data_IF_870791997413
#
_entry.id   IF_870791997413
#
_cell.length_a   1.000
_cell.length_b   1.000
_cell.length_c   1.000
_cell.angle_alpha   90.00
_cell.angle_beta   90.00
_cell.angle_gamma   90.00
#
_symmetry.space_group_name_H-M   'P 1'
#
loop_
_entity.id
_entity.type
_entity.pdbx_description
1 polymer ?
#
# COMPACT_ATOMS: atom_id res chain seq x y z
N UNK A 1 -48.77 12.41 33.73
CA UNK A 1 -48.26 12.50 34.49
C UNK A 1 -47.52 11.45 35.03
N UNK A 2 -45.97 11.57 35.42
CA UNK A 2 -45.36 10.53 35.75
C UNK A 2 -45.16 9.81 37.06
N UNK A 3 -45.04 8.88 36.73
CA UNK A 3 -45.22 7.64 38.41
C UNK A 3 -44.26 8.26 38.95
N UNK A 4 -43.96 7.90 40.32
CA UNK A 4 -43.05 8.11 41.50
C UNK A 4 -42.23 6.71 41.08
N UNK A 5 -41.33 7.07 40.71
CA UNK A 5 -40.16 5.78 40.32
C UNK A 5 -39.34 6.08 39.62
N UNK A 6 -39.09 7.31 38.38
CA UNK A 6 -39.01 7.33 37.18
C UNK A 6 -37.56 7.70 37.43
N UNK A 7 -36.20 7.04 37.17
CA UNK A 7 -35.26 7.66 36.45
C UNK A 7 -35.10 8.69 35.35
N UNK A 8 -35.56 9.48 35.21
CA UNK A 8 -34.95 11.00 35.12
C UNK A 8 -34.20 11.07 33.54
N UNK A 9 -34.51 10.02 32.62
CA UNK A 9 -34.20 10.40 31.32
C UNK A 9 -34.81 10.45 29.63
N UNK A 10 -35.99 12.06 30.01
CA UNK A 10 -36.83 12.08 29.55
C UNK A 10 -36.56 11.96 27.93
N UNK A 11 -35.52 12.21 27.64
CA UNK A 11 -34.79 12.40 26.27
C UNK A 11 -34.70 10.40 25.63
N UNK A 12 -34.57 9.66 26.27
CA UNK A 12 -34.28 8.18 26.09
C UNK A 12 -35.55 7.37 26.11
N UNK A 13 -35.57 5.99 25.19
CA UNK A 13 -36.48 5.14 26.02
C UNK A 13 -36.38 4.51 27.40
N UNK A 14 -37.08 4.27 28.02
CA UNK A 14 -37.13 3.97 29.36
C UNK A 14 -37.71 2.13 29.82
N UNK A 15 -37.73 1.70 28.62
CA UNK A 15 -38.20 0.28 28.67
C UNK A 15 -37.70 -0.57 27.34
N UNK A 16 -37.10 -1.81 27.83
CA UNK A 16 -36.35 -2.50 27.11
C UNK A 16 -36.78 -2.66 25.82
N UNK A 17 -38.15 -3.16 25.45
CA UNK A 17 -39.02 -2.94 23.93
C UNK A 17 -39.10 -1.63 23.02
N UNK A 18 -39.00 -0.52 23.72
CA UNK A 18 -38.83 0.56 23.44
C UNK A 18 -37.42 0.80 22.23
N UNK A 19 -36.55 -0.02 22.59
CA UNK A 19 -35.87 -0.02 21.97
C UNK A 19 -35.17 -1.29 20.70
N UNK A 20 -35.60 -0.43 19.69
CA UNK A 20 -35.27 -1.38 18.51
C UNK A 20 -33.87 -1.87 18.03
N UNK A 21 -33.33 -2.73 18.52
CA UNK A 21 -32.18 -3.29 18.05
C UNK A 21 -32.02 -3.92 16.85
N UNK A 22 -32.90 -4.19 16.04
CA UNK A 22 -32.79 -4.65 14.75
C UNK A 22 -31.92 -4.33 13.92
N UNK A 23 -31.61 -3.04 14.05
CA UNK A 23 -29.88 -2.52 13.30
C UNK A 23 -28.87 -3.09 13.67
N UNK A 24 -28.54 -3.75 14.20
CA UNK A 24 -27.25 -5.03 14.78
C UNK A 24 -27.19 -5.96 13.21
N UNK A 25 -28.47 -5.66 12.70
CA UNK A 25 -27.79 -6.33 10.75
C UNK A 25 -27.42 -5.31 10.03
N UNK A 26 -27.03 -4.09 10.30
CA UNK A 26 -26.59 -3.64 9.67
C UNK A 26 -25.35 -3.27 10.16
N UNK A 27 -25.17 -3.41 11.43
CA UNK A 27 -23.97 -3.51 11.69
C UNK A 27 -22.69 -4.57 11.47
N UNK A 28 -23.23 -5.80 11.02
CA UNK A 28 -22.67 -7.06 10.40
C UNK A 28 -22.16 -6.46 8.78
N UNK A 29 -23.32 -5.71 8.03
CA UNK A 29 -22.66 -5.33 6.70
C UNK A 29 -21.95 -4.33 6.97
N UNK A 30 -22.20 -3.04 7.65
CA UNK A 30 -21.50 -1.51 7.69
C UNK A 30 -19.40 -2.40 7.64
N UNK A 31 -18.55 -1.39 7.32
CA UNK A 31 -17.37 -1.57 7.80
C UNK A 31 -16.69 -2.12 6.25
N UNK A 32 -17.25 -2.69 5.59
CA UNK A 32 -16.72 -3.22 4.04
C UNK A 32 -15.34 -2.82 3.44
N UNK A 33 -16.00 -1.18 3.61
CA UNK A 33 -13.83 -0.22 3.46
C UNK A 33 -13.40 -0.91 4.46
N UNK A 34 -13.23 -1.31 5.65
CA UNK A 34 -12.39 -1.44 6.39
C UNK A 34 -11.66 -3.07 5.95
N UNK A 35 -12.30 -3.67 6.07
CA UNK A 35 -11.87 -5.30 5.81
C UNK A 35 -11.22 -5.42 4.22
N UNK A 36 -11.79 -4.41 3.35
CA UNK A 36 -11.31 -4.63 1.91
C UNK A 36 -10.01 -4.14 2.08
N UNK A 37 -8.93 -3.41 2.67
CA UNK A 37 -8.01 -3.14 3.24
C UNK A 37 -7.42 -4.05 3.10
N UNK A 38 -7.45 -4.93 4.39
CA UNK A 38 -6.91 -6.03 4.93
C UNK A 38 -7.29 -7.16 4.14
N UNK A 39 -8.20 -7.20 3.41
CA UNK A 39 -8.80 -8.75 2.44
C UNK A 39 -7.54 -9.50 2.02
N UNK A 40 -6.27 -9.13 1.34
CA UNK A 40 -5.17 -9.39 1.09
C UNK A 40 -4.35 -10.14 1.70
N UNK A 41 -3.94 -9.78 2.71
CA UNK A 41 -3.64 -9.90 3.91
C UNK A 41 -4.48 -11.03 5.09
N UNK A 42 -5.56 -10.83 4.83
CA UNK A 42 -6.52 -11.79 5.83
C UNK A 42 -6.18 -13.46 5.12
N UNK A 43 -6.50 -13.05 3.66
CA UNK A 43 -6.35 -14.17 2.91
C UNK A 43 -5.32 -14.98 2.70
N UNK A 44 -4.09 -14.51 2.45
CA UNK A 44 -2.67 -15.17 2.69
C UNK A 44 -2.72 -15.42 3.80
N UNK A 45 -3.34 -15.11 5.22
CA UNK A 45 -3.29 -16.03 6.35
C UNK A 45 -3.96 -17.25 6.32
N UNK A 46 -3.01 -18.54 7.25
CA UNK A 46 -3.82 -19.48 7.53
C UNK A 46 -5.08 -19.64 8.35
N UNK A 47 -5.04 -18.09 9.20
CA UNK A 47 -6.36 -18.16 10.36
C UNK A 47 -7.73 -17.42 9.27
N UNK A 48 -7.32 -17.31 8.25
CA UNK A 48 -8.52 -17.11 7.64
C UNK A 48 -9.74 -18.38 7.47
N UNK A 49 -9.16 -19.64 7.34
CA UNK A 49 -9.80 -20.64 7.40
C UNK A 49 -11.01 -20.93 9.00
N UNK A 50 -10.18 -19.89 10.14
CA UNK A 50 -10.75 -20.08 11.40
C UNK A 50 -12.46 -19.50 11.32
N UNK A 51 -13.29 -20.35 11.99
CA UNK A 51 -14.79 -19.95 11.72
C UNK A 51 -14.90 -18.60 12.82
N UNK A 52 -15.45 -17.65 12.55
CA UNK A 52 -15.41 -16.33 13.36
C UNK A 52 -16.59 -15.28 12.66
N UNK A 53 -16.37 -14.28 13.41
CA UNK A 53 -17.36 -13.37 13.04
C UNK A 53 -16.30 -12.37 12.46
N UNK A 54 -17.07 -12.14 10.84
CA UNK A 54 -16.31 -11.18 10.34
C UNK A 54 -17.43 -10.06 10.06
N UNK A 55 -17.29 -8.73 10.22
CA UNK A 55 -17.80 -7.60 9.95
C UNK A 55 -18.13 -7.57 8.57
N UNK A 56 -18.84 -6.98 8.12
CA UNK A 56 -18.50 -6.95 6.11
C UNK A 56 -17.95 -8.10 5.06
N UNK A 57 -18.60 -9.06 5.61
CA UNK A 57 -17.78 -10.42 5.11
C UNK A 57 -18.15 -10.63 3.00
N UNK A 58 -18.87 -9.84 2.65
CA UNK A 58 -19.00 -9.60 1.72
C UNK A 58 -17.79 -8.66 0.93
N UNK A 59 -17.06 -7.86 1.74
CA UNK A 59 -15.78 -7.64 0.98
C UNK A 59 -14.89 -8.70 0.66
N UNK A 60 -14.63 -10.00 1.00
CA UNK A 60 -14.09 -10.77 0.26
C UNK A 60 -14.92 -12.11 -0.56
N UNK A 61 -16.62 -11.48 -0.62
CA UNK A 61 -17.17 -12.21 -1.52
C UNK A 61 -17.27 -11.53 -2.69
N UNK A 62 -15.96 -11.16 -3.62
CA UNK A 62 -15.66 -11.05 -4.99
C UNK A 62 -16.24 -12.20 -6.18
N UNK A 63 -16.35 -11.14 -6.88
CA UNK A 63 -16.71 -12.63 -7.89
C UNK A 63 -15.60 -13.14 -8.84
N UNK A 64 -14.61 -12.21 -9.07
CA UNK A 64 -13.01 -12.45 -9.60
C UNK A 64 -12.43 -12.19 -8.32
N UNK A 65 -10.65 -13.11 -8.30
CA UNK A 65 -10.09 -13.10 -7.51
C UNK A 65 -9.11 -12.18 -7.96
N UNK A 66 -8.27 -11.39 -7.40
CA UNK A 66 -7.00 -10.49 -8.04
C UNK A 66 -5.74 -11.89 -8.75
N UNK A 67 -5.11 -11.51 -9.48
CA UNK A 67 -4.19 -12.77 -9.80
C UNK A 67 -2.99 -11.32 -9.40
N UNK A 68 -3.17 -10.44 -9.13
CA UNK A 68 -1.42 -10.00 -8.75
C UNK A 68 -1.97 -8.78 -7.58
N UNK A 69 -1.47 -8.64 -6.50
CA UNK A 69 -1.03 -7.52 -5.53
C UNK A 69 -1.35 -6.21 -6.10
N UNK A 70 -1.69 -5.29 -5.57
CA UNK A 70 -1.79 -3.81 -6.16
C UNK A 70 -0.29 -2.89 -6.11
N UNK A 71 -0.29 -2.83 -7.51
CA UNK A 71 0.86 -1.55 -7.74
C UNK A 71 0.79 -0.64 -7.22
N UNK A 72 2.09 0.68 -7.19
CA UNK A 72 1.87 1.99 -6.85
C UNK A 72 2.27 2.67 -8.22
N UNK A 73 1.52 3.74 -8.62
CA UNK A 73 2.10 4.40 -9.87
C UNK A 73 3.41 4.95 -9.49
N UNK A 74 3.94 5.07 -9.98
CA UNK A 74 5.52 5.74 -10.38
C UNK A 74 6.03 5.41 -11.12
N UNK A 75 6.82 6.57 -11.66
CA UNK A 75 7.77 6.19 -12.57
C UNK A 75 9.14 5.55 -12.79
N UNK A 76 9.53 4.60 -12.82
CA UNK A 76 10.76 3.66 -12.97
C UNK A 76 11.39 3.22 -13.84
N UNK A 77 12.53 3.44 -13.46
CA UNK A 77 13.70 2.80 -14.76
C UNK A 77 14.89 2.35 -14.50
N UNK A 78 15.32 1.37 -14.76
CA UNK A 78 16.73 0.86 -14.52
C UNK A 78 17.96 1.34 -14.64
N UNK A 79 18.31 1.73 -13.86
CA UNK A 79 20.02 2.38 -14.27
C UNK A 79 20.67 2.00 -15.08
N UNK A 80 20.75 0.58 -15.28
CA UNK A 80 21.95 0.17 -16.26
C UNK A 80 20.96 -0.72 -16.95
N UNK A 81 20.13 -1.28 -16.78
CA UNK A 81 19.33 -2.26 -17.15
C UNK A 81 18.25 -2.01 -18.46
N UNK A 82 18.42 -0.27 -18.83
CA UNK A 82 16.75 -0.14 -19.32
C UNK A 82 15.81 -0.43 -19.28
N UNK A 83 15.44 -1.05 -18.52
CA UNK A 83 14.21 -1.46 -18.27
C UNK A 83 13.22 0.06 -17.68
N UNK A 84 11.78 -0.31 -18.25
CA UNK A 84 11.15 1.27 -17.52
C UNK A 84 9.86 0.39 -17.32
N UNK A 85 9.03 0.96 -16.20
CA UNK A 85 7.52 0.87 -15.55
C UNK A 85 7.03 2.07 -15.21
N UNK A 86 5.85 1.72 -15.09
CA UNK A 86 5.14 2.84 -14.86
C UNK A 86 4.00 2.85 -13.23
N UNK A 87 4.61 1.69 -12.46
CA UNK A 87 4.39 1.70 -11.47
C UNK A 87 5.33 0.87 -10.66
N UNK A 88 5.49 0.42 -9.00
CA UNK A 88 6.14 -0.31 -8.55
C UNK A 88 5.32 -1.35 -7.50
N UNK A 89 6.14 -2.36 -7.49
CA UNK A 89 5.85 -3.39 -6.43
C UNK A 89 4.95 -3.17 -5.56
N UNK A 90 4.28 -4.08 -5.35
CA UNK A 90 3.78 -3.92 -3.49
C UNK A 90 4.33 -3.94 -2.40
N UNK A 91 5.60 -4.97 -2.48
CA UNK A 91 6.28 -5.01 -1.63
C UNK A 91 7.26 -4.02 -1.18
N UNK A 92 7.67 -3.49 -2.45
CA UNK A 92 8.87 -2.46 -2.57
C UNK A 92 8.28 -0.80 -2.61
N UNK A 93 6.86 -0.95 -2.60
CA UNK A 93 6.44 0.11 -1.88
C UNK A 93 5.89 0.04 -0.38
N UNK A 94 6.03 -1.30 0.28
CA UNK A 94 5.89 -1.32 2.33
C UNK A 94 7.54 -0.92 2.08
N UNK A 95 8.84 -1.26 1.55
CA UNK A 95 9.68 -1.05 2.21
C UNK A 95 9.88 0.29 1.73
N UNK A 96 9.76 1.09 0.54
CA UNK A 96 9.68 2.64 0.59
C UNK A 96 8.66 2.97 0.10
N UNK A 97 7.88 3.76 1.24
CA UNK A 97 6.42 4.89 1.00
C UNK A 97 6.52 5.36 0.08
N UNK A 98 6.24 5.28 -0.86
CA UNK A 98 6.43 6.55 -2.28
C UNK A 98 5.24 7.95 -1.88
N UNK A 99 4.11 7.37 -1.35
CA UNK A 99 2.98 8.37 -0.79
C UNK A 99 3.54 9.46 0.55
N UNK A 100 4.86 8.59 1.56
CA UNK A 100 5.02 9.57 2.42
C UNK A 100 6.26 10.30 2.07
N UNK A 101 6.84 10.25 0.86
CA UNK A 101 7.77 11.00 0.47
C UNK A 101 7.45 12.88 0.49
N UNK A 102 8.52 13.14 0.82
CA UNK A 102 8.13 15.22 0.49
C UNK A 102 8.52 15.09 -0.52
N UNK A 103 7.66 16.23 -1.28
CA UNK A 103 8.02 16.95 -2.73
C UNK A 103 9.80 16.99 -2.90
N UNK A 104 10.06 16.74 -3.70
CA UNK A 104 11.77 17.00 -4.38
C UNK A 104 12.44 16.36 -3.38
N UNK A 105 12.22 16.01 -2.14
CA UNK A 105 13.35 14.82 -1.90
C UNK A 105 14.28 13.96 -2.38
N UNK A 106 15.12 13.50 -2.01
CA UNK A 106 16.57 12.77 -2.78
C UNK A 106 16.09 11.53 -1.52
N UNK A 107 16.41 10.38 -1.93
CA UNK A 107 16.70 9.34 -1.06
C UNK A 107 17.25 8.08 -1.98
N UNK A 108 18.56 7.45 -1.23
CA UNK A 108 19.13 6.20 -2.04
C UNK A 108 19.03 5.32 -0.78
N UNK A 109 18.77 4.13 -0.77
CA UNK A 109 18.31 2.81 -0.13
C UNK A 109 19.43 1.86 -1.09
N UNK A 110 20.10 1.20 -0.20
CA UNK A 110 20.80 -0.36 -0.72
C UNK A 110 20.03 -1.08 0.16
N UNK A 111 19.30 -2.22 -0.83
CA UNK A 111 18.41 -3.20 -0.44
C UNK A 111 19.53 -4.70 -0.91
N UNK A 112 19.41 -5.63 -0.17
CA UNK A 112 20.29 -6.81 -0.28
C UNK A 112 19.50 -7.56 0.49
N UNK A 113 19.71 -9.12 -0.04
CA UNK A 113 19.00 -10.87 0.31
C UNK A 113 19.80 -10.51 2.26
N UNK A 114 18.85 -11.17 2.90
CA UNK A 114 19.37 -11.07 4.41
C UNK A 114 20.41 -12.27 4.33
N UNK A 115 21.24 -12.54 5.12
CA UNK A 115 22.45 -13.79 5.09
C UNK A 115 21.35 -14.78 5.03
N UNK A 116 20.99 -15.29 6.06
CA UNK A 116 19.78 -16.28 6.24
C UNK A 116 18.81 -16.78 4.90
N UNK A 117 18.22 -15.48 4.16
CA UNK A 117 17.79 -16.21 2.72
C UNK A 117 18.61 -16.39 1.81
N UNK A 118 19.64 -16.34 1.81
CA UNK A 118 20.73 -16.94 0.89
C UNK A 118 21.37 -17.53 0.74
N UNK A 119 21.45 -18.61 2.43
CA UNK A 119 21.44 -20.01 2.19
C UNK A 119 20.27 -20.97 2.49
N UNK A 120 18.77 -20.27 2.19
CA UNK A 120 17.77 -20.91 1.84
C UNK A 120 17.68 -20.84 0.34
N UNK A 121 17.86 -19.67 -0.40
CA UNK A 121 17.73 -19.61 -1.77
C UNK A 121 18.55 -20.38 -2.56
N UNK A 122 19.97 -21.23 -2.08
CA UNK A 122 21.11 -22.44 -2.81
C UNK A 122 20.24 -23.20 -2.32
N UNK A 123 19.37 -23.80 -1.37
CA UNK A 123 18.53 -25.15 -1.15
C UNK A 123 17.30 -25.11 -2.43
N UNK A 124 16.61 -24.04 -2.34
CA UNK A 124 15.24 -23.24 -3.12
C UNK A 124 15.97 -23.47 -4.52
N UNK A 125 16.79 -23.50 -5.01
CA UNK A 125 17.39 -23.25 -6.43
C UNK A 125 17.61 -24.97 -6.72
N UNK A 126 18.06 -25.33 -5.64
CA UNK A 126 18.03 -27.11 -6.00
C UNK A 126 16.49 -27.60 -6.16
N UNK A 127 15.67 -27.29 -4.76
CA UNK A 127 14.53 -27.81 -5.27
C UNK A 127 13.59 -27.19 -6.30
N UNK A 128 14.29 -25.97 -7.03
CA UNK A 128 12.61 -25.73 -7.70
C UNK A 128 12.16 -24.92 -7.23
N UNK A 129 11.97 -23.91 -6.00
CA UNK A 129 11.16 -23.22 -5.43
C UNK A 129 10.59 -22.42 -5.88
N UNK A 130 10.09 -21.40 -5.55
CA UNK A 130 9.94 -20.07 -6.03
C UNK A 130 9.89 -19.39 -4.85
N UNK A 131 10.92 -18.14 -4.75
CA UNK A 131 10.73 -17.27 -3.59
C UNK A 131 9.45 -16.77 -2.99
N UNK A 132 8.85 -16.44 -1.68
CA UNK A 132 8.07 -16.22 -1.19
C UNK A 132 7.91 -15.32 -0.19
N UNK A 133 6.94 -14.25 0.16
CA UNK A 133 6.89 -13.54 1.47
C UNK A 133 5.68 -13.94 2.08
N UNK A 134 6.00 -14.28 3.07
CA UNK A 134 4.25 -14.70 3.85
C UNK A 134 4.55 -13.72 4.82
N UNK A 135 2.83 -13.78 5.28
CA UNK A 135 2.42 -12.88 6.89
C UNK A 135 3.25 -13.16 7.99
N UNK A 136 3.21 -12.33 8.37
CA UNK A 136 3.96 -12.19 9.53
C UNK A 136 3.49 -12.75 10.84
N UNK A 137 4.15 -13.81 11.33
CA UNK A 137 2.92 -14.90 12.49
C UNK A 137 2.38 -14.16 13.47
N UNK A 138 3.07 -13.23 13.81
CA UNK A 138 2.58 -12.18 14.93
C UNK A 138 1.95 -10.81 14.49
N UNK A 139 1.12 -10.92 13.36
CA UNK A 139 0.70 -9.90 13.10
C UNK A 139 -0.87 -9.43 13.66
N UNK A 140 -0.49 -8.35 13.87
CA UNK A 140 -2.00 -7.65 14.77
C UNK A 140 -3.77 -7.97 14.33
N UNK A 141 -3.36 -8.49 12.84
CA UNK A 141 -4.10 -9.38 11.90
C UNK A 141 -4.68 -10.68 12.73
N UNK A 142 -3.75 -11.49 12.99
CA UNK A 142 -3.68 -12.80 13.69
C UNK A 142 -4.01 -12.66 15.10
N UNK A 143 -3.47 -11.92 15.82
CA UNK A 143 -4.29 -11.21 17.17
C UNK A 143 -5.86 -11.16 17.00
N UNK A 144 -6.63 -10.14 16.23
CA UNK A 144 -7.54 -9.89 16.00
C UNK A 144 -8.37 -10.80 15.31
N UNK A 145 -8.30 -11.74 14.67
CA UNK A 145 -8.81 -13.10 14.07
C UNK A 145 -8.84 -14.36 14.91
N UNK A 146 -8.00 -14.11 16.07
CA UNK A 146 -7.60 -15.21 17.26
C UNK A 146 -9.16 -14.53 18.26
N UNK A 147 -9.11 -13.06 18.70
CA UNK A 147 -9.82 -12.24 18.69
C UNK A 147 -11.17 -13.01 18.62
N UNK A 148 -11.55 -12.78 17.25
CA UNK A 148 -12.86 -12.46 16.73
C UNK A 148 -13.32 -14.16 16.67
N UNK A 149 -12.67 -15.06 16.82
CA UNK A 149 -12.96 -16.75 16.73
C UNK A 149 -13.38 -16.57 18.35
N UNK A 150 -12.52 -16.26 19.74
CA UNK A 150 -12.86 -16.33 21.12
C UNK A 150 -13.82 -15.45 21.15
N UNK A 151 -14.41 -14.58 20.80
CA UNK A 151 -16.15 -13.53 20.75
C UNK A 151 -16.94 -14.25 19.97
N UNK A 152 -16.74 -15.29 18.72
CA UNK A 152 -17.90 -15.76 18.58
C UNK A 152 -18.05 -17.14 19.04
N UNK A 153 -17.14 -17.87 20.02
CA UNK A 153 -17.30 -18.94 21.18
C UNK A 153 -18.52 -18.69 22.13
N UNK A 154 -17.69 -16.89 22.71
CA UNK A 154 -18.14 -16.44 23.89
C UNK A 154 -19.53 -16.35 23.68
N UNK A 155 -19.94 -15.50 22.26
CA UNK A 155 -21.90 -15.33 21.90
C UNK A 155 -22.06 -16.71 21.87
N UNK A 156 -21.52 -17.78 21.31
CA UNK A 156 -22.47 -19.30 20.82
C UNK A 156 -22.98 -19.43 22.44
N UNK A 157 -21.59 -19.53 23.46
CA UNK A 157 -21.95 -20.03 24.94
C UNK A 157 -22.64 -19.12 25.44
N UNK A 158 -23.24 -18.05 25.48
CA UNK A 158 -24.02 -17.10 26.00
C UNK A 158 -25.70 -17.24 25.28
N UNK A 159 -25.69 -17.43 24.41
CA UNK A 159 -26.68 -17.83 23.51
C UNK A 159 -27.46 -18.91 23.95
N UNK A 160 -26.60 -19.75 23.88
CA UNK A 160 -26.92 -21.53 24.77
C UNK A 160 -27.70 -21.00 26.49
N UNK A 161 -27.11 -20.03 26.97
CA UNK A 161 -27.14 -19.78 28.11
C UNK A 161 -28.39 -19.02 28.17
N UNK A 162 -28.80 -18.50 27.31
CA UNK A 162 -29.70 -17.15 27.10
C UNK A 162 -31.32 -18.32 26.28
N UNK A 163 -31.16 -19.79 26.00
CA UNK A 163 -32.10 -20.45 25.14
C UNK A 163 -32.09 -19.90 23.79
N UNK A 164 -31.19 -19.31 23.17
CA UNK A 164 -31.36 -18.54 21.76
C UNK A 164 -31.34 -19.36 20.72
N UNK A 165 -32.24 -20.36 20.63
CA UNK A 165 -32.11 -21.16 18.89
C UNK A 165 -31.74 -20.54 17.89
N UNK A 166 -32.21 -18.93 17.66
CA UNK A 166 -32.26 -18.39 16.45
C UNK A 166 -30.72 -17.73 16.48
N UNK A 167 -30.22 -17.53 17.93
CA UNK A 167 -28.63 -16.85 17.33
C UNK A 167 -28.07 -17.74 17.29
N UNK A 168 -27.73 -19.21 18.32
CA UNK A 168 -27.20 -20.18 17.89
C UNK A 168 -27.11 -20.74 16.50
N UNK A 169 -28.08 -20.76 15.87
CA UNK A 169 -27.79 -20.82 14.27
C UNK A 169 -27.06 -20.20 13.37
N UNK A 170 -27.89 -18.43 13.96
CA UNK A 170 -27.26 -17.77 13.29
C UNK A 170 -25.25 -17.45 13.44
N UNK A 171 -25.28 -17.31 14.41
CA UNK A 171 -23.96 -17.21 14.76
C UNK A 171 -22.86 -18.36 13.98
N UNK A 172 -23.66 -19.82 14.53
CA UNK A 172 -22.89 -21.05 13.49
C UNK A 172 -22.92 -20.74 11.79
N UNK A 173 -23.66 -20.69 11.31
CA UNK A 173 -24.54 -20.27 9.46
C UNK A 173 -22.85 -18.99 9.29
N UNK A 174 -22.12 -17.61 10.33
CA UNK A 174 -21.89 -16.97 9.71
C UNK A 174 -20.69 -17.47 10.12
N UNK A 175 -20.57 -17.28 10.81
CA UNK A 175 -18.63 -18.61 11.17
C UNK A 175 -18.47 -19.31 9.93
N UNK A 176 -19.62 -20.39 10.33
CA UNK A 176 -19.41 -21.30 8.87
C UNK A 176 -19.02 -20.64 7.50
N UNK A 177 -19.73 -19.18 7.07
CA UNK A 177 -19.50 -18.42 5.94
C UNK A 177 -18.04 -18.21 6.01
N UNK A 178 -17.42 -17.29 7.44
CA UNK A 178 -16.26 -17.18 7.04
C UNK A 178 -15.23 -18.01 6.58
N UNK A 179 -15.39 -19.60 7.69
CA UNK A 179 -14.40 -20.43 7.41
C UNK A 179 -14.74 -20.36 5.25
N UNK A 180 -15.81 -21.04 5.30
CA UNK A 180 -15.40 -21.00 3.66
C UNK A 180 -15.16 -20.00 2.55
N UNK A 181 -15.47 -19.11 3.07
CA UNK A 181 -15.10 -17.72 2.27
C UNK A 181 -13.14 -17.73 2.44
N UNK A 182 -12.71 -17.76 3.85
CA UNK A 182 -11.40 -18.54 4.11
C UNK A 182 -10.39 -19.06 3.32
N UNK A 183 -11.43 -20.38 2.80
CA UNK A 183 -10.87 -21.19 2.73
C UNK A 183 -10.62 -21.37 0.41
N UNK A 184 -11.66 -20.85 0.52
CA UNK A 184 -11.94 -20.69 -1.30
C UNK A 184 -11.26 -19.47 -1.52
N UNK A 185 -10.45 -18.32 -0.37
CA UNK A 185 -9.98 -17.48 -0.90
C UNK A 185 -8.57 -17.27 -0.69
N UNK A 186 -8.14 -18.69 -0.09
CA UNK A 186 -6.42 -18.93 0.67
C UNK A 186 -5.57 -18.84 -0.56
N UNK A 187 -4.48 -17.90 -0.65
CA UNK A 187 -3.56 -17.73 -1.06
C UNK A 187 -2.01 -17.70 -0.41
N UNK A 188 -1.34 -17.36 -1.81
CA UNK A 188 0.33 -16.72 -1.08
C UNK A 188 0.97 -16.20 -2.17
N UNK A 189 1.36 -15.17 -1.70
CA UNK A 189 2.48 -14.45 -2.48
C UNK A 189 3.56 -14.98 -3.28
N UNK A 190 3.67 -15.12 -4.42
CA UNK A 190 4.95 -15.45 -5.59
C UNK A 190 5.86 -14.58 -5.61
N UNK A 191 6.92 -14.24 -5.63
CA UNK A 191 8.14 -13.51 -6.25
C UNK A 191 8.76 -14.42 -7.43
N UNK A 192 8.62 -13.36 -8.94
CA UNK A 192 9.72 -13.73 -10.21
C UNK A 192 10.81 -13.82 -9.73
N UNK A 193 11.37 -15.46 -9.91
CA UNK A 193 12.80 -15.65 -10.06
C UNK A 193 13.31 -15.69 -11.66
N UNK A 194 14.41 -15.84 -11.28
CA UNK A 194 15.47 -15.95 -12.63
C UNK A 194 15.99 -17.06 -13.10
N UNK A 195 15.71 -17.67 -14.33
CA UNK A 195 15.62 -18.90 -14.76
C UNK A 195 17.42 -18.97 -15.07
N UNK A 196 17.69 -18.03 -16.09
CA UNK A 196 19.40 -18.45 -16.20
C UNK A 196 20.35 -17.63 -15.40
N UNK A 197 21.30 -17.74 -15.72
CA UNK A 197 22.29 -17.41 -14.85
C UNK A 197 24.17 -16.55 -15.52
N UNK A 198 23.55 -16.30 -16.86
CA UNK A 198 24.04 -15.13 -17.28
C UNK A 198 24.49 -13.77 -16.34
N UNK A 199 25.87 -13.79 -16.90
CA UNK A 199 26.00 -12.06 -16.52
C UNK A 199 25.38 -11.12 -16.49
N UNK A 200 24.68 -10.14 -15.90
CA UNK A 200 23.98 -9.16 -15.78
C UNK A 200 24.40 -7.95 -15.36
N UNK A 201 24.19 -6.74 -15.90
CA UNK A 201 24.34 -5.67 -15.31
C UNK A 201 23.63 -5.52 -13.46
N UNK A 202 23.80 -4.39 -12.79
CA UNK A 202 23.71 -4.02 -11.43
C UNK A 202 21.90 -3.74 -11.62
N UNK A 203 21.28 -4.24 -10.38
CA UNK A 203 20.16 -3.93 -11.05
C UNK A 203 19.53 -2.63 -10.26
N UNK A 204 20.10 -1.75 -10.24
CA UNK A 204 19.84 -0.25 -9.69
C UNK A 204 18.67 -0.18 -10.14
N UNK A 205 17.70 0.88 -9.81
CA UNK A 205 16.51 1.54 -9.59
C UNK A 205 16.63 2.75 -9.50
N UNK A 206 15.92 3.77 -10.18
CA UNK A 206 15.89 5.07 -9.91
C UNK A 206 14.03 5.10 -10.04
N UNK A 207 13.43 5.52 -9.38
CA UNK A 207 11.89 5.66 -9.11
C UNK A 207 11.68 7.20 -8.78
N UNK A 208 10.90 7.82 -9.92
CA UNK A 208 10.53 9.25 -9.71
C UNK A 208 9.12 9.42 -9.58
N UNK A 209 8.62 10.10 -8.46
CA UNK A 209 6.83 10.50 -7.76
C UNK A 209 6.93 11.13 -8.38
N UNK A 210 5.32 11.83 -8.31
CA UNK A 210 4.93 12.63 -9.27
C UNK A 210 4.98 14.05 -8.44
N UNK A 211 5.21 14.08 -7.33
CA UNK A 211 5.95 15.09 -6.54
C UNK A 211 6.89 15.73 -6.61
N UNK A 212 8.01 14.63 -7.69
CA UNK A 212 9.46 15.12 -7.89
C UNK A 212 10.33 14.83 -7.17
N UNK A 213 10.07 13.73 -6.09
CA UNK A 213 10.95 13.45 -5.43
C UNK A 213 11.79 11.89 -6.35
N UNK A 214 13.00 11.74 -5.92
CA UNK A 214 13.37 10.75 -7.02
C UNK A 214 14.45 9.74 -5.66
N UNK A 215 13.71 8.29 -6.02
CA UNK A 215 14.45 7.40 -5.10
C UNK A 215 15.37 6.81 -5.85
N UNK A 216 16.72 6.22 -5.49
CA UNK A 216 17.82 5.57 -6.22
C UNK A 216 17.73 4.74 -5.02
N UNK A 217 17.64 3.07 -5.47
CA UNK A 217 17.29 1.96 -4.99
C UNK A 217 18.68 0.84 -5.61
N UNK A 218 20.19 1.37 -4.92
CA UNK A 218 21.27 0.08 -5.34
C UNK A 218 20.82 -1.42 -4.66
N UNK A 219 20.63 -2.18 -5.73
CA UNK A 219 20.29 -3.39 -5.82
C UNK A 219 20.60 -4.56 -6.69
N UNK A 220 21.45 -5.82 -5.89
CA UNK A 220 21.17 -6.68 -7.21
C UNK A 220 19.82 -6.86 -8.43
N UNK A 221 20.40 -7.74 -9.57
CA UNK A 221 19.16 -8.16 -10.65
C UNK A 221 18.48 -8.97 -9.85
N UNK A 222 18.35 -10.07 -9.10
CA UNK A 222 17.54 -10.59 -8.62
C UNK A 222 16.45 -10.28 -7.44
N UNK A 223 17.20 -8.73 -6.59
CA UNK A 223 16.10 -8.32 -5.75
C UNK A 223 15.53 -6.99 -6.53
N UNK A 224 16.04 -6.45 -7.50
CA UNK A 224 15.12 -5.38 -8.59
C UNK A 224 14.17 -6.58 -9.02
N UNK A 225 14.28 -7.43 -10.00
CA UNK A 225 13.61 -8.06 -10.53
C UNK A 225 12.66 -9.60 -9.41
N UNK A 226 12.75 -9.39 -7.97
CA UNK A 226 11.88 -9.95 -7.46
C UNK A 226 10.87 -8.72 -6.23
N UNK A 227 11.46 -7.23 -6.43
CA UNK A 227 10.84 -6.16 -6.19
C UNK A 227 9.89 -5.06 -6.70
N UNK A 228 10.96 -4.92 -8.18
CA UNK A 228 10.16 -3.26 -8.94
C UNK A 228 10.13 -4.14 -9.96
N UNK A 229 11.02 -4.81 -10.83
CA UNK A 229 10.04 -5.34 -12.03
C UNK A 229 9.83 -6.70 -12.26
N UNK A 230 9.38 -7.01 -11.12
CA UNK A 230 8.99 -8.66 -10.62
C UNK A 230 7.35 -8.34 -10.88
N UNK A 231 6.61 -9.40 -11.18
CA UNK A 231 5.25 -9.32 -11.50
C UNK A 231 4.91 -10.19 -10.07
N UNK A 232 4.42 -9.63 -9.15
CA UNK A 232 3.94 -10.81 -7.69
C UNK A 232 3.03 -11.32 -7.84
N UNK A 233 2.63 -12.10 -8.02
CA UNK A 233 1.48 -13.33 -8.46
C UNK A 233 0.76 -13.49 -7.38
N UNK A 234 -0.32 -14.01 -7.12
CA UNK A 234 -1.33 -14.37 -6.21
C UNK A 234 -2.03 -15.93 -6.61
N UNK A 235 -0.60 -16.79 -6.24
CA UNK A 235 -0.90 -18.21 -6.23
C UNK A 235 -1.85 -18.65 -5.21
N UNK A 236 -3.26 -19.14 -6.02
CA UNK A 236 -4.08 -19.42 -4.65
C UNK A 236 -4.09 -21.02 -4.72
N UNK A 237 -4.66 -21.68 -3.95
CA UNK A 237 -4.47 -23.30 -3.28
C UNK A 237 -5.79 -23.68 -3.91
N UNK A 238 -7.04 -22.70 -3.82
CA UNK A 238 -8.19 -23.40 -4.74
C UNK A 238 -8.77 -23.19 -6.00
N UNK A 239 -8.87 -24.12 -7.11
CA UNK A 239 -9.01 -23.73 -8.45
C UNK A 239 -9.85 -23.17 -8.36
N UNK A 240 -10.49 -22.25 -9.47
CA UNK A 240 -11.73 -21.66 -9.94
C UNK A 240 -12.82 -21.88 -9.95
N UNK A 241 -13.30 -22.86 -10.17
CA UNK A 241 -14.50 -23.72 -10.51
C UNK A 241 -14.92 -24.11 -9.03
N UNK A 242 -14.17 -24.35 -8.08
CA UNK A 242 -14.60 -24.86 -6.85
C UNK A 242 -14.53 -23.58 -6.02
N UNK A 243 -13.62 -22.62 -6.19
CA UNK A 243 -13.66 -21.10 -5.34
C UNK A 243 -15.12 -20.39 -5.81
N UNK A 244 -15.43 -20.32 -7.27
CA UNK A 244 -16.74 -19.55 -7.89
C UNK A 244 -18.20 -20.64 -6.57
N UNK A 245 -18.05 -21.93 -6.52
CA UNK A 245 -18.82 -22.65 -5.70
C UNK A 245 -19.20 -22.12 -4.67
N UNK A 246 -18.08 -22.08 -3.87
CA UNK A 246 -17.56 -21.79 -2.37
C UNK A 246 -18.06 -20.17 -2.20
N UNK A 247 -17.67 -19.46 -3.37
CA UNK A 247 -18.51 -18.22 -2.60
C UNK A 247 -20.18 -17.86 -2.93
N UNK A 248 -21.02 -18.83 -3.81
CA UNK A 248 -22.22 -19.19 -3.67
C UNK A 248 -22.32 -19.63 -2.65
N UNK A 249 -21.84 -20.60 -2.16
CA UNK A 249 -22.19 -21.03 -0.66
C UNK A 249 -22.34 -20.14 -0.01
N UNK A 250 -20.78 -19.10 0.42
CA UNK A 250 -20.92 -18.62 1.40
C UNK A 250 -21.59 -17.30 1.17
N UNK A 251 -22.15 -16.96 0.30
CA UNK A 251 -23.02 -15.65 0.18
C UNK A 251 -24.75 -16.04 1.11
N UNK A 252 -24.92 -17.44 0.35
CA UNK A 252 -25.89 -18.12 0.85
C UNK A 252 -26.03 -18.40 2.16
N UNK A 253 -25.11 -18.80 2.67
CA UNK A 253 -24.98 -19.04 4.38
C UNK A 253 -24.48 -17.28 4.87
N UNK A 254 -24.13 -16.49 4.68
CA UNK A 254 -24.52 -15.05 4.62
C UNK A 254 -25.71 -14.70 4.82
N UNK A 255 -26.48 -14.07 3.78
CA UNK A 255 -27.97 -13.94 3.50
C UNK A 255 -28.61 -14.62 4.73
N UNK A 256 -28.85 -16.13 4.68
CA UNK A 256 -29.53 -17.09 5.85
C UNK A 256 -29.27 -16.05 7.43
N UNK A 257 -28.16 -15.92 7.57
CA UNK A 257 -27.91 -15.58 8.76
C UNK A 257 -28.13 -14.20 9.58
N UNK A 258 -27.49 -12.91 8.20
CA UNK A 258 -28.12 -12.35 8.86
C UNK A 258 -29.77 -11.75 8.81
N UNK A 259 -30.71 -12.27 7.95
CA UNK A 259 -31.78 -12.65 8.23
C UNK A 259 -32.16 -13.19 9.80
N UNK A 260 -31.46 -14.00 10.39
CA UNK A 260 -31.98 -14.76 11.62
C UNK A 260 -31.27 -13.58 12.59
N UNK A 261 -30.55 -12.85 12.54
CA UNK A 261 -29.89 -11.96 13.57
C UNK A 261 -31.03 -10.92 14.17
N UNK A 262 -31.17 -10.57 12.97
CA UNK A 262 -32.80 -9.62 13.36
C UNK A 262 -33.64 -10.03 14.04
N UNK A 263 -33.95 -11.69 14.12
CA UNK A 263 -35.05 -12.82 14.72
C UNK A 263 -34.39 -12.71 16.34
N UNK A 264 -33.58 -12.46 16.49
CA UNK A 264 -32.34 -12.57 17.63
C UNK A 264 -33.74 -12.24 19.10
N UNK A 265 -33.20 -12.69 20.39
CA UNK A 265 -33.37 -12.04 21.65
C UNK A 265 -32.74 -10.93 22.06
N UNK A 266 -33.57 -9.66 22.58
CA UNK A 266 -32.60 -8.79 22.86
C UNK A 266 -31.34 -8.77 23.45
N UNK A 267 -31.34 -9.95 24.57
CA UNK A 267 -29.99 -9.80 25.23
C UNK A 267 -28.95 -10.19 24.03
N UNK A 268 -28.88 -11.38 23.34
CA UNK A 268 -28.16 -11.78 22.00
C UNK A 268 -27.94 -10.85 20.95
N UNK A 269 -29.03 -9.70 20.59
CA UNK A 269 -28.66 -8.55 19.82
C UNK A 269 -28.08 -7.81 20.77
N UNK A 270 -27.78 -7.12 21.49
CA UNK A 270 -26.76 -6.18 22.34
C UNK A 270 -25.67 -6.76 22.49
N UNK A 271 -25.85 -8.33 22.42
CA UNK A 271 -23.87 -9.19 22.63
C UNK A 271 -23.38 -9.05 21.53
N UNK A 272 -24.12 -9.26 20.21
CA UNK A 272 -24.15 -9.54 18.87
C UNK A 272 -23.55 -8.43 18.10
N UNK A 273 -24.59 -6.74 18.44
CA UNK A 273 -24.26 -5.57 18.37
C UNK A 273 -23.04 -5.42 18.46
N UNK A 274 -22.71 -5.23 20.02
CA UNK A 274 -21.33 -4.42 20.92
C UNK A 274 -20.09 -5.12 20.16
N UNK A 275 -20.69 -6.75 20.15
CA UNK A 275 -19.35 -7.15 18.98
C UNK A 275 -18.84 -7.19 17.95
N UNK A 276 -19.83 -6.56 17.21
CA UNK A 276 -19.81 -6.33 15.82
C UNK A 276 -19.34 -4.88 16.21
N UNK A 277 -19.90 -3.85 17.09
CA UNK A 277 -19.13 -2.49 16.76
C UNK A 277 -17.58 -2.24 17.51
N UNK A 278 -17.04 -3.55 18.43
CA UNK A 278 -15.30 -3.53 18.75
C UNK A 278 -14.70 -4.05 17.84
N UNK A 279 -15.31 -5.08 17.10
CA UNK A 279 -14.59 -5.68 15.55
C UNK A 279 -14.14 -4.50 14.85
N UNK A 280 -15.94 -3.89 13.94
CA UNK A 280 -15.57 -2.69 13.51
C UNK A 280 -14.15 -1.79 13.97
N UNK A 281 -14.59 -1.08 14.90
CA UNK A 281 -13.63 -0.29 15.41
C UNK A 281 -12.51 -0.71 15.36
N UNK A 282 -11.96 -2.17 15.72
CA UNK A 282 -10.73 -2.55 15.70
C UNK A 282 -10.45 -2.92 14.27
N UNK A 283 -11.07 -3.56 13.37
CA UNK A 283 -10.26 -3.62 11.85
C UNK A 283 -10.17 -1.93 11.57
N UNK A 284 -10.87 -0.98 11.69
CA UNK A 284 -10.85 0.06 11.68
C UNK A 284 -9.06 0.89 11.72
N UNK A 285 -8.89 0.61 12.84
CA UNK A 285 -7.57 1.09 13.70
C UNK A 285 -7.01 0.27 12.86
N UNK A 286 -7.04 -0.91 12.23
CA UNK A 286 -5.98 -1.51 12.37
C UNK A 286 -5.48 -1.02 10.99
N UNK A 287 -6.19 -0.40 9.67
CA UNK A 287 -6.28 0.77 8.81
C UNK A 287 -4.96 1.63 9.00
N UNK A 288 -4.62 1.98 10.41
CA UNK A 288 -3.71 3.12 10.87
C UNK A 288 -2.28 2.46 10.93
N UNK A 289 -2.09 1.14 11.09
CA UNK A 289 -1.22 0.48 11.23
C UNK A 289 -0.07 0.68 9.79
N UNK A 290 1.14 0.95 9.64
CA UNK A 290 1.99 0.54 8.60
C UNK A 290 2.16 -1.07 8.60
N UNK A 291 1.55 -1.06 6.73
CA UNK A 291 1.53 -2.51 6.25
C UNK A 291 3.13 -3.45 6.61
N UNK A 292 4.30 -3.30 6.81
CA UNK A 292 5.27 -3.44 7.76
C UNK A 292 4.70 -4.90 8.64
N UNK A 293 3.87 -4.19 9.38
CA UNK A 293 3.06 -5.45 10.22
C UNK A 293 2.39 -6.34 10.04
N UNK A 294 1.94 -6.47 9.15
CA UNK A 294 1.10 -7.57 8.66
C UNK A 294 2.27 -8.76 7.10
N UNK A 295 2.91 -8.03 6.68
CA UNK A 295 4.28 -8.53 5.97
C UNK A 295 5.36 -8.68 5.84
N UNK A 296 5.58 -10.63 6.18
CA UNK A 296 7.11 -10.49 6.72
C UNK A 296 8.54 -10.40 5.78
N UNK A 297 8.50 -8.75 5.53
CA UNK A 297 10.04 -8.76 4.63
C UNK A 297 11.21 -8.74 5.56
N UNK A 298 10.88 -9.55 6.29
CA UNK A 298 12.76 -9.80 6.98
C UNK A 298 13.54 -10.66 6.09
N UNK A 299 13.04 -10.92 5.08
CA UNK A 299 14.01 -11.26 3.73
C UNK A 299 14.78 -10.40 2.72
N UNK A 300 14.34 -8.92 3.20
CA UNK A 300 15.07 -8.29 2.76
C UNK A 300 15.84 -7.57 3.74
N UNK A 301 17.34 -6.95 3.76
CA UNK A 301 18.01 -6.12 4.59
C UNK A 301 18.01 -4.67 3.90
N UNK A 302 17.61 -3.65 4.50
CA UNK A 302 17.85 -2.37 3.94
C UNK A 302 18.21 -1.45 4.93
N UNK A 303 19.30 -0.29 4.19
CA UNK A 303 19.31 0.99 4.64
C UNK A 303 19.24 1.76 3.65
N UNK A 304 19.24 3.45 4.09
CA UNK A 304 19.33 4.02 4.09
C UNK A 304 21.03 4.91 4.07
N UNK A 305 21.69 4.74 2.73
CA UNK A 305 22.92 5.19 2.59
C UNK A 305 22.67 6.53 1.54
N UNK A 306 21.83 7.43 2.06
CA UNK A 306 21.67 9.33 1.26
C UNK A 306 23.05 9.62 2.21
N UNK A 307 23.83 10.66 1.74
CA UNK A 307 24.42 11.57 2.28
C UNK A 307 23.73 12.73 2.64
N UNK A 308 24.66 13.23 3.53
CA UNK A 308 24.08 14.43 4.47
C UNK A 308 23.48 15.48 3.43
N UNK A 309 24.34 15.87 2.00
CA UNK A 309 23.62 16.92 1.49
C UNK A 309 22.37 16.39 0.86
N UNK A 310 22.16 14.84 0.39
CA UNK A 310 21.28 14.74 -0.26
C UNK A 310 20.03 13.94 0.75
N UNK A 311 20.03 14.01 1.96
CA UNK A 311 19.10 14.29 3.23
C UNK A 311 17.98 15.09 3.48
N UNK A 312 18.68 16.63 2.82
CA UNK A 312 18.27 17.94 2.74
C UNK A 312 17.37 18.21 1.76
N UNK A 313 17.43 17.32 0.28
CA UNK A 313 17.19 18.01 -0.57
C UNK A 313 15.78 18.29 -0.94
N UNK A 314 14.72 18.24 0.18
CA UNK A 314 13.76 18.72 0.39
C UNK A 314 13.86 20.16 0.87
N UNK A 315 14.71 20.46 1.79
CA UNK A 315 14.80 21.56 2.82
C UNK A 315 15.36 22.85 1.89
N UNK A 316 15.48 23.85 2.49
CA UNK A 316 16.04 25.52 1.79
C UNK A 316 17.83 24.89 2.88
N UNK A 317 18.68 25.03 2.11
CA UNK A 317 19.96 24.66 2.72
C UNK A 317 20.77 25.34 2.21
N UNK A 318 20.22 26.91 1.78
CA UNK A 318 21.14 28.16 2.14
C UNK A 318 19.68 28.88 1.48
N UNK A 319 19.47 30.03 2.42
CA UNK A 319 17.81 30.60 2.59
C UNK A 319 18.52 32.78 1.16
N UNK A 320 19.81 32.56 0.80
CA UNK A 320 20.65 33.83 0.62
C UNK A 320 21.00 33.16 -0.98
N UNK A 321 20.87 32.15 -1.33
CA UNK A 321 20.77 31.18 -2.30
C UNK A 321 19.13 31.22 -2.93
N UNK A 322 18.58 31.87 -3.27
CA UNK A 322 17.11 31.84 -4.23
C UNK A 322 17.18 30.62 -5.40
N UNK A 323 18.10 30.20 -5.76
CA UNK A 323 18.68 29.09 -7.23
C UNK A 323 18.80 27.74 -6.67
N UNK A 324 19.94 27.80 -5.54
CA UNK A 324 20.44 26.79 -5.50
C UNK A 324 19.91 25.99 -4.04
N UNK A 325 19.62 27.00 -3.47
CA UNK A 325 19.16 26.68 -1.73
C UNK A 325 17.71 26.37 -1.70
N UNK A 326 17.19 26.49 -2.90
CA UNK A 326 15.53 25.95 -2.27
C UNK A 326 15.14 24.77 -3.02
N UNK A 327 14.34 23.89 -2.62
CA UNK A 327 13.74 22.67 -3.45
C UNK A 327 13.52 22.86 -4.52
N UNK A 328 14.12 22.04 -5.52
CA UNK A 328 14.04 21.92 -7.35
C UNK A 328 13.53 20.82 -8.13
N UNK A 329 12.82 20.80 -8.63
CA UNK A 329 13.30 19.30 -9.27
C UNK A 329 14.53 19.14 -9.87
N UNK A 330 15.12 19.96 -10.79
CA UNK A 330 16.58 19.81 -11.07
C UNK A 330 17.57 19.88 -10.05
N UNK A 331 17.20 20.53 -8.98
CA UNK A 331 18.59 20.27 -7.58
C UNK A 331 18.23 18.47 -7.37
N UNK A 332 17.27 17.77 -7.21
CA UNK A 332 17.04 16.52 -7.39
C UNK A 332 17.33 15.53 -8.05
N UNK A 333 17.20 15.86 -9.14
CA UNK A 333 17.83 15.38 -10.64
C UNK A 333 19.21 15.27 -10.96
N UNK A 334 20.08 16.61 -10.08
CA UNK A 334 21.40 16.74 -10.37
C UNK A 334 21.72 15.60 -9.00
N UNK A 335 21.12 15.36 -8.17
CA UNK A 335 21.58 14.60 -7.12
C UNK A 335 21.58 13.22 -7.22
N UNK A 336 19.88 12.52 -8.18
CA UNK A 336 20.25 11.54 -8.71
C UNK A 336 20.76 11.12 -10.08
N UNK A 337 21.61 11.95 -10.45
CA UNK A 337 22.27 11.97 -11.69
C UNK A 337 23.74 11.77 -11.28
N UNK A 338 24.41 12.36 -10.09
CA UNK A 338 25.72 12.00 -9.03
C UNK A 338 25.49 11.00 -8.81
N UNK A 339 24.69 10.47 -8.02
CA UNK A 339 24.56 8.91 -7.82
C UNK A 339 24.61 7.87 -8.35
N UNK A 340 24.03 7.76 -9.57
CA UNK A 340 24.12 7.04 -10.29
C UNK A 340 25.04 6.89 -11.49
N UNK A 341 25.66 8.04 -11.56
CA UNK A 341 26.75 8.46 -12.95
C UNK A 341 26.37 8.38 -14.09
N UNK A 342 25.23 8.21 -14.35
CA UNK A 342 24.30 7.42 -15.48
C UNK A 342 23.43 8.96 -15.80
N UNK A 343 23.17 9.05 -17.16
CA UNK A 343 22.09 10.01 -17.71
C UNK A 343 21.16 9.11 -18.59
N UNK A 344 21.14 7.58 -18.95
CA UNK A 344 20.58 7.18 -20.00
C UNK A 344 18.96 6.40 -19.69
N UNK A 345 19.13 6.62 -18.48
CA UNK A 345 17.50 6.18 -17.26
C UNK A 345 16.83 7.70 -17.52
N UNK A 346 17.34 8.79 -17.59
CA UNK A 346 16.48 9.87 -17.39
C UNK A 346 15.90 10.30 -18.84
N UNK A 347 16.54 10.32 -20.36
CA UNK A 347 16.03 10.31 -20.97
C UNK A 347 14.44 9.33 -21.21
N UNK A 348 15.06 7.90 -21.28
CA UNK A 348 13.90 6.69 -20.75
C UNK A 348 12.61 6.88 -19.86
N UNK A 349 13.11 7.47 -18.55
CA UNK A 349 11.76 7.89 -17.64
C UNK A 349 11.38 8.73 -17.57
N UNK A 350 11.67 9.74 -18.69
CA UNK A 350 10.90 10.93 -19.47
C UNK A 350 11.41 11.85 -18.28
N UNK A 351 12.03 11.84 -17.06
CA UNK A 351 12.46 12.68 -16.74
C UNK A 351 13.01 14.04 -16.64
N UNK A 352 13.68 14.44 -17.85
CA UNK A 352 14.02 15.25 -18.68
C UNK A 352 13.37 15.75 -20.18
N UNK A 353 13.13 16.60 -20.69
CA UNK A 353 12.79 16.81 -21.90
C UNK A 353 13.86 16.08 -23.10
N UNK A 354 13.71 15.49 -23.74
CA UNK A 354 14.65 15.17 -25.11
C UNK A 354 15.48 16.25 -26.06
N UNK A 355 15.04 17.81 -25.18
CA UNK A 355 15.67 18.88 -26.07
C UNK A 355 17.07 18.62 -26.54
N UNK A 356 17.77 19.68 -27.32
CA UNK A 356 19.45 20.09 -27.31
C UNK A 356 19.66 20.48 -26.04
N UNK A 357 19.11 21.34 -25.19
CA UNK A 357 19.72 21.99 -24.34
C UNK A 357 19.42 21.16 -22.84
N UNK A 358 18.21 20.40 -22.95
CA UNK A 358 18.70 19.67 -21.74
C UNK A 358 20.08 18.68 -21.95
N UNK A 359 19.87 18.19 -23.35
CA UNK A 359 20.63 16.76 -23.16
C UNK A 359 22.22 17.73 -23.57
N UNK A 360 22.61 19.25 -23.48
CA UNK A 360 23.56 19.60 -23.23
C UNK A 360 23.76 19.67 -21.66
N UNK A 361 22.32 20.25 -20.84
CA UNK A 361 23.01 19.92 -19.25
C UNK A 361 22.82 18.75 -18.59
N UNK A 362 22.59 17.65 -19.09
CA UNK A 362 22.51 16.58 -18.66
C UNK A 362 24.14 15.64 -19.57
N UNK A 363 24.83 16.00 -20.19
CA UNK A 363 26.06 15.76 -20.65
C UNK A 363 27.26 16.54 -19.28
N UNK A 364 26.75 17.65 -19.46
CA UNK A 364 27.52 18.42 -18.58
C UNK A 364 27.44 17.86 -17.24
N UNK A 365 26.20 17.76 -16.83
CA UNK A 365 26.10 16.92 -15.08
C UNK A 365 26.59 15.61 -15.13
N UNK A 366 26.56 14.87 -16.07
CA UNK A 366 27.06 13.76 -16.10
C UNK A 366 29.09 13.86 -16.17
N UNK A 367 29.55 14.65 -16.41
CA UNK A 367 31.26 14.94 -16.85
C UNK A 367 31.22 15.24 -15.07
N UNK A 368 30.35 16.27 -14.52
CA UNK A 368 30.51 16.48 -13.26
C UNK A 368 30.26 15.87 -12.00
N UNK A 369 29.47 14.73 -12.44
CA UNK A 369 28.92 13.57 -11.83
C UNK A 369 30.40 12.52 -11.55
N UNK A 370 30.94 12.19 -12.83
CA UNK A 370 31.80 11.15 -12.98
C UNK A 370 33.46 11.99 -12.28
N UNK A 371 33.41 13.64 -12.85
CA UNK A 371 34.66 14.05 -11.80
C UNK A 371 34.83 14.06 -10.22
N UNK A 372 33.04 13.93 -9.71
CA UNK A 372 33.01 14.07 -8.14
C UNK A 372 32.56 15.65 -7.58
N UNK A 373 32.46 16.50 -8.53
CA UNK A 373 31.86 17.84 -8.42
C UNK A 373 30.72 17.84 -7.63
N UNK A 374 31.03 18.36 -5.85
CA UNK A 374 29.27 17.90 -5.78
C UNK A 374 28.33 19.02 -5.49
N UNK A 375 29.33 20.07 -5.83
CA UNK A 375 28.68 21.59 -5.18
C UNK A 375 28.63 22.11 -6.80
N UNK A 376 28.55 21.54 -7.79
CA UNK A 376 28.20 22.12 -9.21
C UNK A 376 26.60 22.92 -9.40
N UNK A 377 26.57 23.93 -9.45
CA UNK A 377 25.43 24.71 -9.16
C UNK A 377 24.31 24.22 -10.68
N UNK A 378 23.95 23.23 -10.38
CA UNK A 378 23.53 22.68 -11.66
C UNK A 378 21.81 23.83 -11.84
N UNK A 379 21.24 23.77 -10.82
CA UNK A 379 20.12 25.18 -10.89
C UNK A 379 20.36 26.14 -12.09
N UNK A 380 21.25 26.76 -11.50
CA UNK A 380 22.00 27.72 -12.18
C UNK A 380 22.39 27.62 -13.52
N UNK A 381 23.27 26.77 -13.77
CA UNK A 381 23.45 26.18 -15.27
C UNK A 381 22.50 25.93 -16.16
N UNK A 382 21.09 25.44 -15.55
CA UNK A 382 19.92 25.48 -16.53
C UNK A 382 19.50 26.16 -17.06
N UNK A 383 19.47 27.08 -16.08
CA UNK A 383 18.87 28.57 -16.41
C UNK A 383 19.50 29.43 -16.87
N UNK A 384 20.85 29.27 -17.53
CA UNK A 384 21.86 29.69 -18.28
C UNK A 384 21.60 29.54 -19.65
N UNK A 385 21.58 27.97 -19.98
CA UNK A 385 21.41 27.10 -21.55
C UNK A 385 19.98 27.55 -21.92
N UNK A 386 19.23 27.61 -20.66
CA UNK A 386 17.33 28.10 -21.43
C UNK A 386 17.43 29.30 -21.43
N UNK A 387 18.20 30.23 -20.88
CA UNK A 387 18.11 31.82 -20.91
C UNK A 387 18.50 31.57 -22.41
N UNK A 388 19.96 31.06 -22.98
CA UNK A 388 20.32 31.48 -23.94
C UNK A 388 20.09 30.98 -25.32
N UNK A 389 19.29 30.17 -24.86
CA UNK A 389 18.39 29.59 -26.25
C UNK A 389 16.90 29.86 -26.58
N UNK A 390 16.40 30.84 -25.70
CA UNK A 390 15.41 31.81 -25.22
C UNK A 390 16.08 33.42 -26.39
N UNK A 391 17.00 33.60 -26.04
CA UNK A 391 17.82 34.97 -26.81
C UNK A 391 17.63 34.23 -28.11
N UNK A 392 18.26 33.31 -28.65
CA UNK A 392 18.53 32.53 -30.05
C UNK A 392 16.80 32.07 -30.53
N UNK A 393 15.82 32.33 -30.22
CA UNK A 393 14.42 32.51 -30.75
C UNK A 393 13.84 31.13 -30.96
N UNK A 394 13.97 30.18 -30.21
CA UNK A 394 13.43 28.64 -30.15
C UNK A 394 12.26 28.79 -29.92
N UNK A 395 11.39 27.98 -30.43
CA UNK A 395 10.53 27.89 -29.90
C UNK A 395 9.93 27.51 -28.28
N UNK A 396 8.75 28.35 -27.69
CA UNK A 396 8.85 28.16 -26.22
C UNK A 396 8.30 27.29 -25.74
N UNK A 397 6.97 26.33 -26.33
CA UNK A 397 6.82 24.98 -25.83
C UNK A 397 7.82 23.67 -25.75
N UNK A 398 9.19 23.99 -26.51
CA UNK A 398 9.99 23.20 -26.45
C UNK A 398 11.27 23.58 -25.47
N UNK A 399 11.37 24.23 -24.37
CA UNK A 399 12.24 25.12 -23.75
C UNK A 399 11.75 24.99 -22.31
N UNK A 400 10.27 24.68 -22.05
CA UNK A 400 10.17 24.73 -20.59
C UNK A 400 10.04 23.05 -20.20
N UNK A 401 10.41 23.18 -18.58
CA UNK A 401 10.34 21.34 -18.25
C UNK A 401 9.00 21.48 -18.27
N UNK A 402 8.57 19.76 -18.55
CA UNK A 402 7.28 19.72 -17.93
C UNK A 402 6.78 20.12 -16.83
N UNK A 403 5.70 20.95 -16.55
CA UNK A 403 4.69 21.92 -15.51
C UNK A 403 4.81 21.26 -14.54
N UNK A 404 5.20 20.77 -13.83
CA UNK A 404 4.72 20.32 -12.05
C UNK A 404 5.76 21.08 -11.01
N UNK A 405 6.22 22.27 -11.51
CA UNK A 405 7.06 22.81 -10.71
C UNK A 405 5.92 24.41 -10.61
N UNK A 406 6.01 24.89 -9.29
CA UNK A 406 5.05 25.84 -8.42
C UNK A 406 3.28 25.88 -8.27
N UNK A 407 3.61 24.83 -7.21
CA UNK A 407 2.86 25.69 -6.12
C UNK A 407 3.10 26.42 -5.19
N UNK A 408 3.14 28.24 -5.51
CA UNK A 408 3.55 29.26 -4.88
C UNK A 408 2.34 28.82 -3.74
N UNK A 409 2.18 28.84 -2.76
CA UNK A 409 1.93 28.89 -1.70
C UNK A 409 1.57 30.37 -2.02
N UNK A 410 0.17 31.42 -2.23
CA UNK A 410 0.18 32.62 -1.87
C UNK A 410 -0.60 33.15 -3.12
N UNK A 411 -1.61 32.66 -3.53
CA UNK A 411 -2.24 34.12 -3.77
C UNK A 411 -3.54 33.50 -3.59
N UNK A 412 -4.79 34.47 -2.97
CA UNK A 412 -6.17 34.10 -2.97
C UNK A 412 -6.36 34.07 -3.79
N UNK A 413 -7.90 33.62 -4.89
CA UNK A 413 -8.70 34.26 -5.23
C UNK A 413 -9.23 34.96 -5.06
N UNK A 414 -9.14 35.84 -5.48
CA UNK A 414 -10.36 36.99 -5.16
C UNK A 414 -11.73 36.51 -5.84
N UNK A 415 -12.65 37.21 -4.84
CA UNK A 415 -14.22 37.27 -5.56
C UNK A 415 -14.53 37.23 -7.18
N UNK A 416 -15.46 36.36 -7.38
CA UNK A 416 -15.68 36.24 -8.89
C UNK A 416 -17.29 35.49 -8.71
N UNK A 417 -18.18 36.88 -8.41
CA UNK A 417 -19.57 36.22 -8.22
C UNK A 417 -19.65 36.00 -9.41
N UNK A 418 -20.45 34.58 -9.66
CA UNK A 418 -21.61 34.21 -10.94
C UNK A 418 -22.72 33.91 -10.72
N UNK A 419 -23.60 34.74 -10.93
CA UNK A 419 -25.13 34.55 -11.00
C UNK A 419 -25.57 33.62 -12.08
N UNK A 420 -26.34 32.97 -11.69
CA UNK A 420 -27.37 31.32 -12.28
C UNK A 420 -26.76 30.41 -12.29
#
# INVERSE_FOLDING_TARGET
MSSPGDPGWKWFPNDKPSWRLDVVTLLAVIGESAIAEHAQAITASLLCMLPRLLPAPQALLKPSRPTRLPETHAKMAGVYSGTILDSVGFFANIITPLDALPPYSFLVLDIQHAPSDLLSTGTMAVTGGRPIVPPKLLSPLHLLSAFSFLLSAGILVAAVIWKDGVAIIAITLISLASTVVGYASSWRPILMQRRHTNDVPSGDVMIRTREGAFVLVRCSEDVARELYSGTEECEYYVGEKAYRVCMALGTILLMVSVVLLGNCTWNSQIFIGGSYIVLNGLYWGLGMLPKTYFWDLSRYTWRDATEEDGQKADTITDKDDEREGHPSFTRTLWYAIRETKAIGWVERSGAAPGTPQWQQWLNEALENAKLGNRDWEAVKRKNEIMTQASKDGGDPATQRAPATEVQTNGSAPGNMRSTF
#
